data_IF_163069557729
#
_entry.id   IF_163069557729
#
_cell.length_a   1.000
_cell.length_b   1.000
_cell.length_c   1.000
_cell.angle_alpha   90.00
_cell.angle_beta   90.00
_cell.angle_gamma   90.00
#
_symmetry.space_group_name_H-M   'P 1'
#
loop_
_entity.id
_entity.type
_entity.pdbx_description
1 polymer ?
#
# COMPACT_ATOMS: atom_id res chain seq x y z
N UNK A 1 24.62 18.09 0.87
CA UNK A 1 23.65 19.51 1.48
C UNK A 1 22.09 19.44 2.28
N UNK A 2 21.01 19.11 1.65
CA UNK A 2 20.36 18.90 2.07
C UNK A 2 20.38 17.80 3.34
N UNK A 3 20.67 16.66 3.05
CA UNK A 3 20.72 15.63 4.20
C UNK A 3 21.81 16.21 5.18
N UNK A 4 22.82 16.55 4.51
CA UNK A 4 23.82 17.13 5.75
C UNK A 4 23.42 18.29 6.84
N UNK A 5 22.54 19.22 6.35
CA UNK A 5 21.59 20.16 7.23
C UNK A 5 20.23 19.99 7.95
N UNK A 6 20.14 18.25 7.75
CA UNK A 6 19.26 17.77 8.26
C UNK A 6 17.58 18.34 7.44
N UNK A 7 17.61 18.83 6.50
CA UNK A 7 16.27 19.63 5.50
C UNK A 7 15.82 18.36 4.84
N UNK A 8 14.70 17.58 5.51
CA UNK A 8 14.34 16.37 5.00
C UNK A 8 13.06 16.76 4.19
N UNK A 9 12.60 17.59 5.08
CA UNK A 9 11.13 17.74 4.40
C UNK A 9 11.27 18.29 2.80
N UNK A 10 12.55 18.88 2.71
CA UNK A 10 12.54 19.27 0.90
C UNK A 10 12.99 18.20 0.46
N UNK A 11 13.48 17.43 0.70
CA UNK A 11 13.71 15.68 0.23
C UNK A 11 12.95 15.27 -0.15
N UNK A 12 12.02 15.37 0.64
CA UNK A 12 10.78 14.66 0.25
C UNK A 12 10.15 15.00 -0.78
N UNK A 13 9.66 16.79 -0.68
CA UNK A 13 9.15 17.10 -1.87
C UNK A 13 10.24 16.82 -3.04
N UNK A 14 11.48 16.94 -3.41
CA UNK A 14 11.93 16.70 -4.39
C UNK A 14 11.83 15.26 -5.15
N UNK A 15 11.99 14.25 -4.01
CA UNK A 15 12.17 12.86 -4.28
C UNK A 15 10.06 12.80 -5.01
N UNK A 16 9.69 13.36 -4.16
CA UNK A 16 8.00 12.97 -4.96
C UNK A 16 8.11 13.80 -6.25
N UNK A 17 8.61 14.60 -6.16
CA UNK A 17 8.30 15.66 -7.42
C UNK A 17 9.31 15.12 -8.61
N UNK A 18 10.17 14.14 -8.58
CA UNK A 18 10.97 13.59 -9.70
C UNK A 18 9.93 12.26 -9.42
N UNK A 19 9.50 11.41 -8.81
CA UNK A 19 9.26 10.80 -8.83
C UNK A 19 7.54 10.23 -9.54
N UNK A 20 7.00 11.93 -9.45
CA UNK A 20 5.56 12.02 -10.09
C UNK A 20 5.85 12.49 -11.55
N UNK A 21 7.20 13.04 -11.99
CA UNK A 21 7.80 13.10 -13.74
C UNK A 21 7.83 12.25 -14.16
N UNK A 22 8.76 10.93 -13.53
CA UNK A 22 9.60 10.09 -14.55
C UNK A 22 8.57 9.01 -14.77
N UNK A 23 8.60 7.93 -15.55
CA UNK A 23 7.86 6.99 -16.07
C UNK A 23 8.50 5.31 -14.98
N UNK A 24 7.23 5.10 -14.35
CA UNK A 24 6.96 4.48 -13.32
C UNK A 24 8.07 3.30 -13.43
N UNK A 25 8.64 3.08 -14.18
CA UNK A 25 9.12 1.38 -14.95
C UNK A 25 10.82 2.13 -14.43
N UNK A 26 11.45 3.27 -14.57
CA UNK A 26 12.29 3.77 -13.66
C UNK A 26 13.10 3.41 -12.76
N UNK A 27 14.29 2.75 -12.35
CA UNK A 27 14.79 2.47 -10.82
C UNK A 27 15.30 4.11 -10.34
N UNK A 28 15.41 4.49 -8.93
CA UNK A 28 15.54 5.56 -8.68
C UNK A 28 16.52 5.50 -7.61
N UNK A 29 17.85 6.28 -7.82
CA UNK A 29 18.81 5.93 -7.22
C UNK A 29 18.79 7.52 -6.48
N UNK A 30 18.36 6.73 -4.64
CA UNK A 30 19.12 8.15 -3.60
C UNK A 30 20.38 8.55 -4.00
N UNK A 31 20.90 9.54 -4.48
CA UNK A 31 22.74 9.76 -4.53
C UNK A 31 22.82 10.32 -3.36
N UNK A 32 24.18 9.81 -2.55
CA UNK A 32 24.10 10.63 -1.34
C UNK A 32 23.64 10.01 -0.16
N UNK A 33 22.50 9.62 -0.31
CA UNK A 33 21.40 8.85 1.04
C UNK A 33 22.40 7.80 1.85
N UNK A 34 23.29 7.91 2.72
CA UNK A 34 23.63 6.79 3.30
C UNK A 34 23.43 6.31 4.51
N UNK A 35 22.70 7.30 5.25
CA UNK A 35 22.60 7.02 6.90
C UNK A 35 20.90 6.47 7.40
N UNK A 36 21.07 5.04 8.03
CA UNK A 36 19.70 4.65 7.85
C UNK A 36 18.42 4.99 8.48
N UNK A 37 18.54 6.04 9.30
CA UNK A 37 17.57 7.23 9.52
C UNK A 37 16.66 6.84 8.32
N UNK A 38 16.85 7.77 7.26
CA UNK A 38 16.17 7.87 6.31
C UNK A 38 15.57 7.12 5.27
N UNK A 39 16.04 5.75 5.50
CA UNK A 39 15.69 4.93 4.14
C UNK A 39 14.30 4.21 4.44
N UNK A 40 13.64 3.75 5.37
CA UNK A 40 12.06 3.59 5.53
C UNK A 40 11.50 4.56 4.54
N UNK A 41 11.70 6.23 4.82
CA UNK A 41 11.21 7.08 4.30
C UNK A 41 11.23 7.77 3.18
N UNK A 42 12.98 6.87 2.55
CA UNK A 42 13.23 7.18 0.91
C UNK A 42 12.29 6.24 -0.12
N UNK A 43 12.38 4.99 0.77
CA UNK A 43 11.78 3.83 0.26
C UNK A 43 10.65 4.05 0.14
N UNK A 44 9.57 4.58 1.12
CA UNK A 44 8.19 4.98 0.64
C UNK A 44 7.43 6.13 -0.43
N UNK A 45 8.61 6.74 -0.56
CA UNK A 45 8.39 7.84 -1.67
C UNK A 45 9.07 6.80 -3.03
N UNK A 46 9.64 5.65 -3.42
CA UNK A 46 9.74 5.29 -4.01
C UNK A 46 10.85 4.78 -4.69
N UNK A 47 12.20 5.18 -3.62
CA UNK A 47 13.78 5.40 -4.33
C UNK A 47 14.34 3.57 -3.90
N UNK A 48 15.06 3.09 -4.65
CA UNK A 48 15.18 1.63 -5.05
C UNK A 48 16.77 1.44 -4.73
N UNK A 49 17.55 2.35 -5.20
CA UNK A 49 19.02 2.17 -4.62
C UNK A 49 19.90 3.75 -3.72
N UNK A 50 20.71 3.12 -2.87
CA UNK A 50 21.37 3.92 -1.79
C UNK A 50 22.51 3.82 -1.98
N UNK A 51 23.70 4.73 -1.72
CA UNK A 51 25.42 4.82 -1.78
C UNK A 51 25.67 5.38 -0.49
N UNK A 52 26.42 4.81 -0.13
CA UNK A 52 27.07 5.67 1.44
C UNK A 52 28.39 5.50 1.66
N UNK A 53 28.99 6.88 1.77
CA UNK A 53 30.09 6.92 1.74
C UNK A 53 30.24 7.03 3.81
N UNK A 54 29.03 7.51 4.46
CA UNK A 54 28.73 8.35 5.59
C UNK A 54 29.14 7.05 6.43
N UNK A 55 29.18 5.66 5.93
CA UNK A 55 29.98 4.56 7.34
C UNK A 55 31.20 4.75 7.38
N UNK A 56 32.24 5.14 6.70
CA UNK A 56 33.25 5.40 6.83
C UNK A 56 33.87 6.97 7.07
N UNK A 57 33.04 7.85 6.41
CA UNK A 57 33.47 9.05 6.94
C UNK A 57 33.55 9.50 8.41
N UNK A 58 32.15 8.77 8.93
CA UNK A 58 31.65 8.66 10.64
C UNK A 58 32.11 7.87 11.35
N UNK A 59 32.37 6.64 10.79
CA UNK A 59 33.82 5.96 12.07
C UNK A 59 35.15 6.44 12.13
N UNK A 60 35.71 7.62 10.63
CA UNK A 60 36.90 8.18 10.71
C UNK A 60 36.65 9.21 11.63
N UNK A 61 35.54 9.99 12.26
CA UNK A 61 35.17 10.95 12.87
C UNK A 61 34.60 10.17 14.54
N UNK A 62 34.75 9.32 14.89
CA UNK A 62 34.64 8.36 16.05
C UNK A 62 32.50 8.33 16.33
N UNK A 63 31.88 8.98 14.66
CA UNK A 63 30.81 8.43 15.28
C UNK A 63 30.20 7.23 14.84
N UNK A 64 29.59 6.79 15.71
CA UNK A 64 28.39 5.73 16.22
C UNK A 64 27.07 6.35 15.67
N UNK A 65 26.55 5.26 14.46
CA UNK A 65 25.54 5.38 13.48
C UNK A 65 24.37 4.72 14.37
N UNK A 66 23.03 4.89 13.85
CA UNK A 66 21.43 4.52 14.83
C UNK A 66 20.64 4.55 14.05
N UNK A 67 19.74 4.26 13.70
CA UNK A 67 18.44 4.21 13.10
C UNK A 67 17.41 5.24 13.56
N UNK A 68 17.75 5.69 14.22
CA UNK A 68 17.53 7.37 15.12
C UNK A 68 18.40 8.58 14.83
N UNK A 69 19.34 8.14 14.17
CA UNK A 69 20.81 9.19 13.99
C UNK A 69 22.16 9.11 14.55
N UNK A 70 23.00 10.00 14.88
CA UNK A 70 24.38 9.34 14.86
C UNK A 70 24.68 10.02 16.31
N UNK A 71 25.41 9.17 16.72
CA UNK A 71 25.90 9.55 18.58
C UNK A 71 27.37 9.84 18.11
N UNK A 72 28.53 10.52 19.12
CA UNK A 72 29.67 10.22 19.14
C UNK A 72 30.06 8.96 19.76
N UNK A 73 30.67 7.92 19.59
CA UNK A 73 31.21 7.20 20.75
C UNK A 73 31.48 7.12 22.08
N UNK A 74 32.14 8.41 22.19
CA UNK A 74 32.79 8.72 23.53
C UNK A 74 31.50 9.37 24.60
N UNK A 75 30.41 9.39 23.68
CA UNK A 75 29.73 10.27 24.52
C UNK A 75 28.53 9.10 25.13
N UNK A 76 29.33 7.72 24.69
CA UNK A 76 28.06 6.85 24.96
C UNK A 76 28.17 6.27 26.26
N UNK A 77 27.31 5.93 27.09
CA UNK A 77 27.84 4.76 28.39
C UNK A 77 26.80 3.29 27.96
N UNK A 78 26.11 3.31 27.31
CA UNK A 78 25.73 1.93 26.96
C UNK A 78 25.70 1.77 25.37
N UNK A 79 25.53 0.67 24.68
CA UNK A 79 25.76 0.20 23.59
C UNK A 79 24.18 -0.93 23.07
N UNK A 80 23.48 -0.24 22.61
CA UNK A 80 21.95 -1.02 22.05
C UNK A 80 21.90 -1.64 20.92
N UNK A 81 23.27 -2.10 20.33
CA UNK A 81 23.01 -2.93 18.98
C UNK A 81 23.47 -4.20 19.61
N UNK A 82 23.36 -5.02 18.80
CA UNK A 82 23.58 -6.59 18.79
C UNK A 82 24.06 -7.01 17.53
N UNK A 83 24.91 -5.71 16.76
CA UNK A 83 25.90 -6.51 15.90
C UNK A 83 26.96 -7.35 15.98
N UNK A 84 27.93 -7.92 15.47
CA UNK A 84 29.07 -8.66 15.74
C UNK A 84 29.85 -7.77 16.55
N UNK A 85 30.13 -6.88 15.90
CA UNK A 85 30.85 -5.66 16.60
C UNK A 85 31.22 -4.86 17.55
N UNK A 86 29.24 -4.64 18.21
CA UNK A 86 28.76 -4.18 19.29
C UNK A 86 28.91 -5.37 20.45
N UNK A 87 28.68 -7.02 20.08
CA UNK A 87 28.80 -8.42 20.69
C UNK A 87 29.92 -8.12 21.39
N UNK A 88 30.78 -8.15 20.21
CA UNK A 88 32.47 -8.02 20.78
C UNK A 88 32.91 -7.39 21.42
N UNK A 89 32.44 -5.98 21.62
CA UNK A 89 33.34 -5.14 22.06
C UNK A 89 32.58 -4.37 23.32
N UNK A 90 31.25 -4.46 22.93
CA UNK A 90 30.34 -3.68 23.81
C UNK A 90 30.88 -2.24 23.56
N UNK A 91 30.70 -1.51 25.09
CA UNK A 91 30.73 -0.15 25.38
C UNK A 91 32.64 0.01 25.29
N UNK A 92 33.60 -0.80 25.26
CA UNK A 92 34.84 -1.10 25.21
C UNK A 92 35.42 -0.42 23.99
N UNK A 93 34.57 -0.55 22.99
CA UNK A 93 34.69 0.30 21.45
C UNK A 93 35.28 1.56 21.82
N UNK A 94 34.75 2.21 23.26
CA UNK A 94 35.29 3.74 23.07
C UNK A 94 36.81 3.89 23.64
N UNK A 95 37.47 2.72 23.71
CA UNK A 95 39.11 2.57 24.27
C UNK A 95 39.48 1.93 23.12
N UNK A 96 39.16 1.26 21.88
CA UNK A 96 39.64 1.32 20.92
C UNK A 96 40.76 2.80 20.18
N UNK A 97 41.62 2.61 19.64
CA UNK A 97 42.30 3.63 19.00
C UNK A 97 43.00 3.58 17.57
N UNK A 98 43.02 4.46 17.01
CA UNK A 98 43.30 4.40 15.56
C UNK A 98 42.60 3.77 14.29
N UNK A 99 43.41 3.02 13.68
CA UNK A 99 42.66 1.70 12.17
C UNK A 99 41.74 1.35 12.99
N UNK A 100 41.88 0.15 14.16
CA UNK A 100 41.06 -0.51 14.81
C UNK A 100 39.60 0.08 15.05
N UNK A 101 39.89 1.31 16.31
CA UNK A 101 38.75 2.33 16.22
C UNK A 101 37.75 2.45 15.02
N UNK A 102 38.46 2.61 14.11
CA UNK A 102 37.48 3.03 12.98
C UNK A 102 37.11 1.67 12.03
N UNK A 103 38.07 0.98 12.15
CA UNK A 103 36.91 -0.57 11.39
C UNK A 103 36.22 -0.80 12.11
N UNK A 104 35.71 -1.02 13.28
CA UNK A 104 34.73 -0.96 14.11
C UNK A 104 33.66 -0.54 14.12
N UNK A 105 33.85 0.67 14.34
CA UNK A 105 33.15 1.64 13.89
C UNK A 105 32.58 1.40 12.15
N UNK A 106 33.17 1.38 11.02
CA UNK A 106 33.09 0.99 10.20
C UNK A 106 32.39 -0.06 9.75
N UNK A 107 32.61 -0.85 10.19
CA UNK A 107 31.73 -2.37 10.21
C UNK A 107 30.52 -2.17 11.15
N UNK A 108 30.38 -2.02 12.45
CA UNK A 108 29.14 -1.70 13.11
C UNK A 108 28.06 -0.71 12.43
N UNK A 109 28.71 0.69 11.51
CA UNK A 109 28.14 1.75 11.06
C UNK A 109 27.26 0.47 9.55
N UNK A 110 27.78 0.16 8.55
CA UNK A 110 27.52 -0.74 7.79
C UNK A 110 26.17 -1.94 8.45
N UNK A 111 26.60 -2.58 9.55
CA UNK A 111 25.58 -3.39 10.06
C UNK A 111 24.10 -2.96 10.21
N UNK A 112 23.92 -2.10 10.71
CA UNK A 112 23.05 -0.75 10.96
C UNK A 112 22.21 -0.51 9.61
N UNK A 113 22.93 -0.03 8.83
CA UNK A 113 22.53 0.05 7.85
C UNK A 113 21.76 -0.95 7.12
N UNK A 114 22.89 -2.01 6.63
CA UNK A 114 21.99 -3.93 6.25
C UNK A 114 20.42 -3.86 7.17
N UNK A 115 21.11 -3.78 8.13
CA UNK A 115 19.65 -4.15 9.61
C UNK A 115 18.60 -3.30 9.13
N UNK A 116 18.83 -1.90 8.70
CA UNK A 116 17.83 -1.04 8.56
C UNK A 116 17.05 -1.65 7.01
N UNK A 117 17.99 -1.58 6.24
CA UNK A 117 17.24 -1.98 4.53
C UNK A 117 16.65 -3.22 4.74
N UNK A 118 17.29 -4.69 5.57
CA UNK A 118 16.02 -5.76 5.86
C UNK A 118 15.37 -5.28 6.59
N UNK A 119 14.60 -4.51 7.56
CA UNK A 119 13.39 -4.00 8.24
C UNK A 119 12.83 -3.49 7.49
N UNK A 120 13.05 -2.54 6.32
CA UNK A 120 12.53 -1.64 5.44
C UNK A 120 11.86 -2.93 4.70
N UNK A 121 12.27 -3.75 4.33
CA UNK A 121 12.43 -4.74 3.14
C UNK A 121 10.98 -5.71 3.74
N UNK A 122 11.36 -5.99 5.18
CA UNK A 122 10.06 -7.03 5.86
C UNK A 122 9.26 -6.12 5.56
N UNK A 123 8.95 -4.99 6.21
CA UNK A 123 7.92 -3.99 6.72
C UNK A 123 6.81 -4.20 5.43
N UNK A 124 7.86 -3.67 4.02
CA UNK A 124 6.73 -3.92 2.73
C UNK A 124 6.67 -5.39 3.18
N UNK A 125 7.02 -6.50 3.08
CA UNK A 125 5.98 -7.45 3.12
C UNK A 125 5.44 -7.90 3.54
N UNK A 126 5.33 -7.34 5.06
CA UNK A 126 4.17 -7.50 5.83
C UNK A 126 2.93 -6.31 5.65
N UNK A 127 3.12 -5.52 4.59
CA UNK A 127 1.83 -4.29 4.23
C UNK A 127 2.84 -3.59 5.09
N UNK A 128 3.01 -2.62 6.16
CA UNK A 128 3.60 -2.11 7.52
C UNK A 128 4.52 -0.93 7.09
N UNK A 129 5.09 -0.40 5.52
CA UNK A 129 6.05 0.35 5.35
C UNK A 129 5.10 1.53 6.43
N UNK A 130 4.42 2.00 6.04
CA UNK A 130 3.79 3.13 6.48
C UNK A 130 3.93 3.18 8.14
N UNK A 131 3.48 2.05 8.87
CA UNK A 131 4.47 1.90 10.59
C UNK A 131 5.60 2.65 10.52
N UNK A 132 6.24 1.54 9.87
CA UNK A 132 7.45 1.52 9.83
C UNK A 132 8.15 2.91 9.68
N UNK A 133 7.60 4.06 8.77
CA UNK A 133 8.21 5.18 8.68
C UNK A 133 7.85 5.86 9.37
N UNK A 134 6.86 5.68 10.14
CA UNK A 134 5.93 6.62 11.24
C UNK A 134 6.88 6.10 12.51
N UNK A 135 7.21 5.45 12.41
CA UNK A 135 8.39 4.95 13.82
C UNK A 135 9.68 5.74 13.50
N UNK A 136 10.00 5.60 12.75
CA UNK A 136 11.26 5.93 12.22
C UNK A 136 10.78 7.71 12.48
N UNK A 137 10.26 8.27 11.77
CA UNK A 137 9.69 9.85 11.78
C UNK A 137 10.00 10.18 13.17
N UNK A 138 9.75 9.80 14.11
CA UNK A 138 9.60 10.02 15.59
C UNK A 138 10.72 10.09 16.05
N UNK A 139 12.00 10.02 15.78
CA UNK A 139 13.45 9.81 16.04
C UNK A 139 13.85 11.31 16.00
N UNK A 140 13.16 11.97 15.03
CA UNK A 140 13.61 13.61 15.27
C UNK A 140 13.07 15.04 15.24
N UNK A 141 12.87 15.60 15.26
CA UNK A 141 11.99 16.51 15.01
C UNK A 141 12.23 17.10 13.08
N UNK A 142 13.17 17.27 12.80
CA UNK A 142 13.01 17.08 11.26
C UNK A 142 12.44 16.34 10.54
N UNK A 143 13.03 14.75 11.18
CA UNK A 143 12.04 13.51 10.57
C UNK A 143 10.36 13.86 10.92
N UNK A 144 10.22 14.28 11.58
CA UNK A 144 8.70 14.22 12.03
C UNK A 144 8.13 15.68 10.96
N UNK A 145 8.91 16.64 10.65
CA UNK A 145 8.34 17.96 9.39
C UNK A 145 8.30 17.04 8.16
N UNK A 146 9.82 15.96 7.82
CA UNK A 146 9.59 15.19 6.76
C UNK A 146 8.13 14.26 6.19
N UNK A 147 8.03 13.72 7.45
CA UNK A 147 6.63 12.95 7.60
C UNK A 147 5.36 13.64 7.50
N UNK A 148 5.66 14.81 7.59
CA UNK A 148 4.62 15.78 7.46
C UNK A 148 4.17 16.49 6.15
N UNK A 149 5.51 16.58 5.15
CA UNK A 149 5.71 17.05 4.37
C UNK A 149 5.40 15.97 3.16
N UNK A 150 5.46 14.85 3.52
CA UNK A 150 5.24 13.15 2.92
C UNK A 150 4.06 13.58 2.71
N UNK A 151 3.03 13.47 3.59
CA UNK A 151 1.33 13.81 3.83
C UNK A 151 0.47 14.50 2.98
N UNK A 152 1.38 15.48 2.35
CA UNK A 152 1.20 15.99 0.91
C UNK A 152 0.62 15.48 -0.31
N UNK A 153 1.61 15.00 -0.10
CA UNK A 153 1.79 14.00 -1.42
C UNK A 153 0.39 12.61 -1.51
N UNK A 154 -0.11 12.43 -0.47
CA UNK A 154 -0.71 11.00 -0.49
C UNK A 154 -1.72 10.93 -1.37
N UNK A 155 -2.36 11.86 -2.05
CA UNK A 155 -3.45 11.57 -2.89
C UNK A 155 -2.52 11.02 -4.19
N UNK A 156 -1.64 11.53 -4.77
CA UNK A 156 -0.74 10.75 -5.53
C UNK A 156 0.46 9.70 -5.40
N UNK A 157 0.36 9.34 -4.37
CA UNK A 157 1.07 7.95 -3.79
C UNK A 157 -0.28 7.19 -3.78
N UNK A 158 -1.38 7.50 -3.47
CA UNK A 158 -3.11 6.86 -3.19
C UNK A 158 -3.15 6.31 -4.72
N UNK A 159 -2.55 6.76 -5.83
CA UNK A 159 -2.68 6.14 -6.99
C UNK A 159 -2.05 5.59 -7.41
N UNK A 160 -1.19 4.98 -6.58
CA UNK A 160 -0.02 3.69 -7.00
C UNK A 160 -0.13 2.34 -6.15
N UNK A 161 -0.51 3.21 -4.62
CA UNK A 161 -0.41 1.87 -3.96
C UNK A 161 -2.09 1.34 -4.07
N UNK A 162 -1.52 0.07 -3.33
CA UNK A 162 -3.16 -1.22 -3.49
C UNK A 162 -3.78 -0.58 -2.84
N UNK A 163 -4.93 -0.79 -3.21
CA UNK A 163 -6.80 -0.54 -2.36
C UNK A 163 -6.73 -1.79 -1.36
N UNK A 164 -6.62 -2.78 -1.04
CA UNK A 164 -6.14 -3.79 0.10
C UNK A 164 -4.76 -4.16 0.28
N UNK A 165 -4.97 -4.46 1.55
CA UNK A 165 -3.70 -5.16 2.26
C UNK A 165 -4.10 -6.27 2.81
N UNK A 166 -3.25 -7.23 3.13
CA UNK A 166 -3.23 -8.42 3.88
C UNK A 166 -3.07 -8.07 5.66
N UNK A 167 -2.06 -7.13 5.64
CA UNK A 167 -1.99 -6.35 7.08
C UNK A 167 -3.73 -5.31 7.76
N UNK A 168 -3.59 -5.48 9.04
CA UNK A 168 -4.43 -4.21 9.63
C UNK A 168 -3.81 -3.08 9.25
N UNK A 169 -4.30 -1.61 9.68
CA UNK A 169 -3.99 -0.50 9.70
C UNK A 169 -3.65 -0.05 11.20
N UNK A 170 -2.44 -0.10 11.51
CA UNK A 170 -1.98 0.48 13.06
C UNK A 170 -2.38 2.09 13.03
N UNK A 171 -3.39 2.49 13.99
CA UNK A 171 -2.66 4.11 14.10
C UNK A 171 -1.92 4.54 14.61
N UNK A 172 -0.81 5.20 14.25
CA UNK A 172 0.59 5.81 14.68
C UNK A 172 0.58 6.91 14.98
N UNK A 173 -0.55 8.09 14.24
CA UNK A 173 -0.40 9.29 14.25
C UNK A 173 -1.30 10.04 13.68
N UNK A 174 -1.39 11.47 13.11
CA UNK A 174 -2.19 12.51 12.36
C UNK A 174 -2.01 11.59 10.46
N UNK A 175 -0.17 10.84 10.39
CA UNK A 175 -0.29 10.72 9.07
C UNK A 175 -1.32 9.28 8.72
N UNK A 176 -1.67 8.53 9.85
CA UNK A 176 -2.43 7.51 9.22
C UNK A 176 -3.98 7.64 8.69
N UNK A 177 -4.17 9.15 8.92
CA UNK A 177 -5.09 9.26 7.83
C UNK A 177 -5.02 9.72 6.82
N UNK A 178 -3.92 10.07 6.45
CA UNK A 178 -3.02 10.56 5.15
C UNK A 178 -2.94 9.11 4.15
N UNK A 179 -2.35 8.00 4.71
CA UNK A 179 -2.57 6.56 4.02
C UNK A 179 -3.32 6.44 2.88
N UNK A 180 -2.80 5.55 1.94
CA UNK A 180 -3.34 5.20 0.97
C UNK A 180 -4.76 4.55 0.77
N UNK A 181 -4.73 3.77 1.47
CA UNK A 181 -5.67 3.19 2.00
C UNK A 181 -7.17 3.95 2.48
N UNK A 182 -6.75 5.00 3.22
CA UNK A 182 -7.69 5.60 4.09
C UNK A 182 -8.03 6.98 3.22
N UNK A 183 -7.21 7.49 2.13
CA UNK A 183 -7.38 8.18 1.05
C UNK A 183 -8.37 7.60 0.43
N UNK A 184 -7.95 6.50 -0.70
CA UNK A 184 -9.02 5.70 -1.35
C UNK A 184 -10.43 5.62 -0.54
N UNK A 185 -9.95 4.94 0.58
CA UNK A 185 -11.22 4.84 1.44
C UNK A 185 -12.26 5.66 1.21
N UNK A 186 -12.05 7.19 1.89
CA UNK A 186 -12.77 8.44 2.04
C UNK A 186 -13.13 8.65 0.68
N UNK A 187 -12.83 8.46 -0.60
CA UNK A 187 -13.01 9.17 -1.88
C UNK A 187 -14.02 7.52 -2.74
N UNK A 188 -13.86 6.27 -1.85
CA UNK A 188 -15.17 5.53 -2.29
C UNK A 188 -16.33 5.48 -1.69
N UNK A 189 -15.75 6.47 -0.16
CA UNK A 189 -17.56 6.39 0.05
C UNK A 189 -18.54 7.48 0.27
N UNK A 190 -17.45 8.66 -1.02
CA UNK A 190 -18.41 9.34 -1.53
C UNK A 190 -19.31 9.03 -2.77
N UNK A 191 -19.12 7.75 -2.77
CA UNK A 191 -20.22 6.46 -4.29
C UNK A 191 -21.31 6.24 -3.33
N UNK A 192 -21.90 6.36 -2.15
CA UNK A 192 -22.95 6.04 -1.18
C UNK A 192 -23.39 7.27 -0.93
N UNK A 193 -24.81 7.35 -1.12
CA UNK A 193 -25.29 8.20 -0.93
C UNK A 193 -26.61 8.02 0.03
N UNK A 194 -26.76 8.79 0.88
CA UNK A 194 -28.02 9.17 2.05
C UNK A 194 -27.26 7.97 3.11
N UNK A 195 -28.49 7.24 3.84
CA UNK A 195 -28.53 6.41 4.79
C UNK A 195 -27.90 6.69 6.10
N UNK A 196 -28.16 5.57 6.95
CA UNK A 196 -27.39 5.91 8.46
C UNK A 196 -25.53 6.26 8.33
N UNK A 197 -24.96 6.91 8.96
CA UNK A 197 -23.63 7.09 8.96
C UNK A 197 -23.16 7.16 10.39
N UNK A 198 -21.81 6.00 10.98
CA UNK A 198 -21.43 5.99 12.35
C UNK A 198 -20.19 7.11 12.22
N UNK A 199 -19.65 7.75 12.37
CA UNK A 199 -18.09 7.95 13.40
C UNK A 199 -17.21 6.44 13.30
N UNK A 200 -16.19 6.80 12.19
CA UNK A 200 -15.10 5.81 12.69
C UNK A 200 -13.50 6.68 11.98
N UNK A 201 -12.81 6.33 12.99
CA UNK A 201 -11.65 7.02 12.50
C UNK A 201 -10.69 6.27 12.14
N UNK A 202 -10.03 6.62 11.17
CA UNK A 202 -9.75 8.33 10.73
C UNK A 202 -10.49 8.59 9.51
N UNK A 203 -11.35 7.61 8.41
CA UNK A 203 -12.54 7.60 8.19
C UNK A 203 -13.33 8.85 7.96
N UNK A 204 -14.06 9.23 8.99
CA UNK A 204 -15.07 10.18 9.19
C UNK A 204 -16.73 9.36 9.36
N UNK A 205 -17.38 9.57 8.90
CA UNK A 205 -18.63 9.16 8.89
C UNK A 205 -18.83 7.97 7.49
N UNK A 206 -18.77 6.68 8.15
CA UNK A 206 -19.12 5.45 7.60
C UNK A 206 -20.22 4.92 7.89
N UNK A 207 -21.19 4.63 6.67
CA UNK A 207 -21.86 3.75 6.33
C UNK A 207 -22.00 2.25 7.41
N UNK A 208 -22.79 2.01 8.20
CA UNK A 208 -22.55 0.59 9.15
C UNK A 208 -22.44 -0.69 8.20
N UNK A 209 -22.70 -0.92 6.75
CA UNK A 209 -22.56 -2.20 6.50
C UNK A 209 -21.46 -2.02 5.75
N UNK A 210 -20.42 -1.19 5.94
CA UNK A 210 -19.03 -1.20 5.33
C UNK A 210 -18.07 -1.50 6.79
N UNK A 211 -18.94 -1.41 7.98
CA UNK A 211 -17.56 -1.89 9.17
C UNK A 211 -16.97 -3.18 9.14
N UNK A 212 -17.29 -3.87 8.42
CA UNK A 212 -16.54 -5.35 8.31
C UNK A 212 -15.92 -5.24 6.93
N UNK A 213 -15.91 -4.46 6.39
CA UNK A 213 -15.62 -4.25 4.82
C UNK A 213 -13.76 -3.36 4.85
N UNK A 214 -12.89 -4.11 4.37
CA UNK A 214 -11.34 -3.02 4.52
C UNK A 214 -11.88 -1.72 3.79
N UNK A 215 -10.87 -0.83 4.33
CA UNK A 215 -10.20 -1.03 5.31
C UNK A 215 -10.87 -0.55 7.23
N UNK A 216 -11.80 -0.65 6.70
CA UNK A 216 -12.78 -0.20 7.91
C UNK A 216 -12.50 -1.56 9.23
N UNK A 217 -13.44 -2.65 8.96
CA UNK A 217 -12.80 -3.51 10.39
C UNK A 217 -11.51 -4.02 10.33
N UNK A 218 -10.44 -3.55 9.87
CA UNK A 218 -9.36 -4.00 9.83
C UNK A 218 -8.39 -2.81 10.14
N UNK A 219 -9.24 -2.02 10.89
CA UNK A 219 -8.26 -0.79 11.23
C UNK A 219 -8.13 -0.94 13.01
N UNK A 220 -7.11 -0.63 13.63
CA UNK A 220 -6.66 -0.51 15.14
C UNK A 220 -6.39 1.43 15.20
N UNK A 221 -7.63 0.93 15.75
CA UNK A 221 -7.95 2.91 16.22
C UNK A 221 -8.03 2.89 18.00
N UNK A 222 -7.09 3.75 18.57
CA UNK A 222 -7.02 3.56 20.01
C UNK A 222 -8.67 4.18 20.53
N UNK A 223 -9.32 5.16 20.03
CA UNK A 223 -10.49 6.07 20.60
C UNK A 223 -11.82 5.37 19.51
N UNK A 224 -11.65 3.84 18.60
CA UNK A 224 -12.89 3.02 17.73
C UNK A 224 -13.27 2.52 18.98
N UNK A 225 -14.48 2.90 18.80
CA UNK A 225 -15.51 1.66 19.99
C UNK A 225 -15.65 0.87 19.19
N UNK A 226 -16.07 -0.71 19.94
CA UNK A 226 -16.35 -1.82 18.87
C UNK A 226 -17.68 -2.31 18.92
N UNK A 227 -18.94 -1.80 19.04
CA UNK A 227 -20.46 -1.80 19.93
C UNK A 227 -20.84 -1.12 18.48
N UNK A 228 -21.24 -1.41 17.06
CA UNK A 228 -22.52 -1.20 16.56
C UNK A 228 -23.09 -2.21 15.91
N UNK A 229 -24.41 -2.26 16.62
CA UNK A 229 -25.32 -3.65 16.08
C UNK A 229 -26.48 -2.91 14.84
N UNK A 230 -25.18 -3.80 13.84
CA UNK A 230 -26.45 -3.46 12.35
C UNK A 230 -27.78 -4.13 12.24
N UNK A 231 -28.18 -3.08 12.24
CA UNK A 231 -29.96 -3.58 11.53
C UNK A 231 -30.23 -3.95 10.47
N UNK A 232 -29.91 -3.48 9.37
CA UNK A 232 -29.90 -3.41 7.97
C UNK A 232 -29.55 -5.27 7.54
N UNK A 233 -30.28 -5.47 6.45
CA UNK A 233 -30.54 -6.55 5.70
C UNK A 233 -29.29 -7.39 5.14
N UNK A 234 -28.19 -8.31 5.27
CA UNK A 234 -27.54 -9.02 4.52
C UNK A 234 -27.57 -8.43 3.05
N UNK A 235 -28.73 -7.99 2.60
CA UNK A 235 -29.04 -7.93 0.95
C UNK A 235 -28.36 -6.32 0.79
N UNK A 236 -29.03 -5.65 1.68
CA UNK A 236 -28.75 -3.88 2.03
C UNK A 236 -27.01 -3.83 1.89
N UNK A 237 -26.69 -4.94 3.05
CA UNK A 237 -25.10 -4.84 3.31
C UNK A 237 -24.16 -4.78 1.53
N UNK A 238 -25.13 -6.14 1.32
CA UNK A 238 -24.00 -6.50 -0.05
C UNK A 238 -24.04 -5.62 -1.23
N UNK A 239 -25.37 -4.71 -1.48
CA UNK A 239 -25.51 -3.64 -2.27
C UNK A 239 -24.72 -2.23 -2.32
N UNK A 240 -24.59 -2.03 -0.51
CA UNK A 240 -24.16 -0.96 -0.49
C UNK A 240 -21.99 -1.56 -0.29
N UNK A 241 -21.60 -2.62 -0.26
CA UNK A 241 -20.41 -3.22 -0.40
C UNK A 241 -19.91 -3.10 -1.63
N UNK A 242 -20.91 -3.22 -2.76
CA UNK A 242 -21.48 -2.87 -4.12
C UNK A 242 -20.69 -1.91 -4.86
N UNK A 243 -21.38 -0.75 -4.32
CA UNK A 243 -21.62 0.80 -4.64
C UNK A 243 -20.45 1.45 -4.29
N UNK A 244 -19.77 0.77 -2.64
CA UNK A 244 -18.65 1.44 -2.31
C UNK A 244 -17.33 0.73 -3.29
N UNK A 245 -17.44 -0.66 -3.58
CA UNK A 245 -15.96 -0.95 -4.44
C UNK A 245 -15.96 -0.50 -5.42
N UNK A 246 -17.41 -1.11 -6.47
CA UNK A 246 -17.08 -0.90 -7.83
C UNK A 246 -17.99 0.72 -8.61
N UNK A 247 -18.71 1.18 -7.88
CA UNK A 247 -18.51 2.84 -7.95
C UNK A 247 -20.55 2.56 -7.94
N UNK A 248 -21.02 3.85 -7.75
CA UNK A 248 -22.27 4.57 -7.26
C UNK A 248 -23.15 3.03 -8.51
N UNK A 249 -24.52 3.05 -8.07
CA UNK A 249 -25.00 1.70 -8.74
C UNK A 249 -25.29 0.87 -8.79
N UNK A 250 -23.87 -0.01 -8.85
CA UNK A 250 -23.55 -1.57 -8.74
C UNK A 250 -24.33 -2.53 -7.09
N UNK A 251 -24.67 -1.83 -6.34
CA UNK A 251 -25.48 -2.37 -5.70
C UNK A 251 -27.02 -2.41 -5.99
N UNK A 252 -27.39 -1.66 -7.28
CA UNK A 252 -28.81 -1.77 -7.77
C UNK A 252 -28.67 -3.07 -8.70
N UNK A 253 -27.61 -3.30 -9.06
CA UNK A 253 -27.90 -5.11 -9.89
C UNK A 253 -27.61 -5.98 -9.81
N UNK A 254 -27.86 -6.01 -7.81
CA UNK A 254 -28.03 -7.13 -7.30
C UNK A 254 -29.51 -7.04 -7.34
N UNK A 255 -30.10 -8.39 -7.65
CA UNK A 255 -31.87 -8.54 -7.59
C UNK A 255 -31.89 -8.95 -6.31
N UNK A 256 -33.56 -8.48 -6.03
CA UNK A 256 -33.58 -8.94 -4.46
C UNK A 256 -33.95 -10.72 -4.46
N UNK A 257 -34.26 -11.19 -5.22
CA UNK A 257 -34.19 -12.84 -5.30
C UNK A 257 -32.41 -13.19 -5.08
N UNK A 258 -31.60 -12.43 -5.20
CA UNK A 258 -30.09 -12.60 -4.70
C UNK A 258 -30.44 -13.41 -2.98
N UNK A 259 -29.75 -14.65 -2.75
CA UNK A 259 -29.20 -15.23 -1.79
C UNK A 259 -28.22 -15.08 -1.12
N UNK A 260 -27.90 -14.67 -0.15
CA UNK A 260 -26.73 -14.02 0.76
C UNK A 260 -26.57 -15.38 1.58
N UNK A 261 -25.47 -16.91 1.12
CA UNK A 261 -25.15 -17.97 2.48
C UNK A 261 -24.33 -16.95 2.88
N UNK A 262 -23.94 -17.41 4.39
CA UNK A 262 -22.74 -17.27 5.48
C UNK A 262 -22.00 -18.12 5.42
N UNK A 263 -20.80 -18.29 6.26
CA UNK A 263 -19.55 -19.57 6.29
C UNK A 263 -21.11 -19.93 7.78
N UNK A 264 -20.68 -21.51 7.90
CA UNK A 264 -21.09 -22.30 9.19
C UNK A 264 -20.27 -21.74 10.51
N UNK A 265 -19.25 -21.62 9.78
CA UNK A 265 -18.11 -21.73 10.98
C UNK A 265 -17.82 -20.23 11.60
N UNK A 266 -18.00 -18.80 10.92
CA UNK A 266 -17.62 -17.35 11.22
C UNK A 266 -19.03 -16.52 11.00
N UNK A 267 -19.91 -17.24 10.76
CA UNK A 267 -21.31 -16.82 10.22
C UNK A 267 -21.02 -14.91 9.31
N UNK A 268 -19.79 -14.93 8.81
CA UNK A 268 -20.00 -14.19 7.86
C UNK A 268 -20.13 -14.36 6.53
N UNK A 269 -20.62 -13.41 5.55
CA UNK A 269 -21.11 -13.49 4.12
C UNK A 269 -19.92 -14.02 3.60
N UNK A 270 -20.80 -14.60 2.68
CA UNK A 270 -19.33 -15.28 1.51
C UNK A 270 -19.60 -16.03 0.01
N UNK A 271 -21.28 -16.45 -0.31
CA UNK A 271 -21.48 -16.70 -1.34
C UNK A 271 -22.69 -16.10 -1.69
N UNK A 272 -23.35 -15.38 -2.91
CA UNK A 272 -24.02 -14.76 -3.34
C UNK A 272 -24.53 -15.61 -4.15
N UNK A 273 -25.78 -16.16 -4.48
CA UNK A 273 -26.37 -16.88 -5.77
C UNK A 273 -27.63 -15.76 -6.24
N UNK A 274 -27.60 -16.02 -7.43
CA UNK A 274 -28.50 -15.71 -8.19
C UNK A 274 -29.63 -16.91 -9.08
N UNK A 275 -30.68 -17.28 -8.48
CA UNK A 275 -31.38 -18.57 -9.54
C UNK A 275 -30.49 -19.86 -10.00
N UNK A 276 -29.89 -20.21 -8.36
CA UNK A 276 -28.53 -21.10 -7.77
C UNK A 276 -27.68 -21.09 -9.03
N UNK A 277 -27.19 -20.32 -9.43
CA UNK A 277 -25.98 -19.82 -10.13
C UNK A 277 -25.26 -18.64 -8.87
N UNK A 278 -23.95 -19.18 -9.16
CA UNK A 278 -23.47 -18.20 -8.60
C UNK A 278 -22.63 -16.89 -8.70
N UNK A 279 -23.45 -16.14 -8.23
CA UNK A 279 -23.35 -14.45 -9.09
C UNK A 279 -22.58 -13.52 -8.79
N UNK A 280 -21.78 -14.00 -6.71
CA UNK A 280 -20.53 -13.16 -6.04
C UNK A 280 -20.06 -13.94 -5.15
N UNK A 281 -18.72 -14.04 -5.11
CA UNK A 281 -18.01 -14.33 -3.72
C UNK A 281 -17.49 -13.50 -3.10
N UNK A 282 -17.47 -13.43 -1.85
CA UNK A 282 -17.14 -12.27 -0.61
C UNK A 282 -16.23 -12.90 0.18
N UNK A 283 -14.23 -12.21 -0.22
CA UNK A 283 -13.01 -12.68 -0.16
C UNK A 283 -13.29 -12.40 1.86
N UNK A 284 -12.38 -13.47 2.31
CA UNK A 284 -12.14 -13.58 3.51
C UNK A 284 -11.75 -12.25 4.78
N UNK A 285 -10.73 -12.01 3.74
CA UNK A 285 -9.37 -11.18 4.10
C UNK A 285 -9.77 -9.46 4.86
N UNK A 286 -11.13 -9.38 3.41
CA UNK A 286 -10.75 -8.13 3.08
C UNK A 286 -12.31 -7.44 2.88
N UNK A 287 -13.30 -8.54 2.68
CA UNK A 287 -14.67 -8.36 2.20
C UNK A 287 -14.72 -8.01 0.80
N UNK A 288 -13.74 -7.66 0.04
CA UNK A 288 -13.73 -7.63 -1.11
C UNK A 288 -14.85 -8.80 -2.41
N UNK A 289 -15.68 -8.20 -2.86
CA UNK A 289 -16.43 -8.78 -3.79
C UNK A 289 -15.97 -9.13 -5.17
N UNK A 290 -16.36 -10.33 -5.51
CA UNK A 290 -15.57 -10.86 -6.19
C UNK A 290 -16.73 -11.67 -7.50
N UNK A 291 -16.46 -11.00 -8.44
CA UNK A 291 -17.53 -10.79 -9.68
C UNK A 291 -17.86 -11.90 -10.23
N UNK A 292 -19.14 -12.74 -10.63
CA UNK A 292 -18.78 -14.09 -11.46
C UNK A 292 -19.55 -13.57 -12.76
N UNK A 293 -19.65 -14.76 -13.59
CA UNK A 293 -20.39 -14.06 -15.14
C UNK A 293 -20.98 -13.04 -15.21
N UNK A 294 -22.46 -13.69 -14.23
CA UNK A 294 -23.95 -12.77 -14.50
C UNK A 294 -23.70 -11.34 -13.88
N UNK A 295 -23.11 -10.97 -12.82
CA UNK A 295 -22.45 -10.00 -11.92
C UNK A 295 -21.25 -8.68 -13.49
N UNK A 296 -20.76 -9.77 -13.56
CA UNK A 296 -19.50 -9.11 -14.57
C UNK A 296 -20.61 -8.55 -15.45
N UNK A 297 -21.46 -9.39 -16.11
CA UNK A 297 -21.88 -8.66 -17.72
C UNK A 297 -23.16 -7.66 -16.83
N UNK A 298 -23.47 -7.80 -15.92
CA UNK A 298 -24.38 -6.56 -15.83
C UNK A 298 -23.18 -5.17 -15.08
N UNK A 299 -22.54 -5.72 -14.33
CA UNK A 299 -21.44 -4.40 -14.88
C UNK A 299 -20.62 -3.86 -15.55
N UNK A 300 -20.56 -4.65 -16.70
CA UNK A 300 -19.88 -3.98 -18.60
C UNK A 300 -21.07 -3.67 -18.72
N UNK A 301 -22.64 -4.06 -19.08
CA UNK A 301 -23.27 -3.17 -19.55
C UNK A 301 -23.91 -2.16 -19.24
N UNK A 302 -23.96 -1.84 -17.32
CA UNK A 302 -24.36 -0.39 -16.95
C UNK A 302 -22.68 0.56 -16.81
N UNK A 303 -22.15 -0.02 -16.30
CA UNK A 303 -20.78 1.25 -16.52
C UNK A 303 -20.50 1.45 -17.91
N UNK A 304 -20.44 2.36 -18.03
CA UNK A 304 -19.65 3.07 -19.55
C UNK A 304 -18.61 3.13 -19.72
N UNK A 305 -17.76 2.67 -20.37
CA UNK A 305 -16.79 2.43 -21.13
C UNK A 305 -15.77 4.13 -20.64
N UNK A 306 -14.80 4.21 -20.23
CA UNK A 306 -13.56 2.76 -19.99
C UNK A 306 -13.60 2.14 -18.38
N UNK A 307 -15.23 2.83 -17.99
CA UNK A 307 -15.37 2.01 -16.28
C UNK A 307 -14.90 0.25 -16.08
N UNK A 308 -14.16 0.37 -14.80
CA UNK A 308 -13.75 -1.03 -14.52
C UNK A 308 -13.09 -1.71 -15.84
N UNK A 309 -12.94 -1.16 -17.13
CA UNK A 309 -12.04 -1.97 -17.88
C UNK A 309 -10.62 -1.96 -17.63
N UNK A 310 -10.05 -3.34 -18.58
CA UNK A 310 -8.75 -3.46 -18.66
C UNK A 310 -8.68 -4.16 -20.56
N UNK A 311 -8.70 -3.39 -21.08
CA UNK A 311 -8.26 -3.46 -22.87
C UNK A 311 -7.24 -3.98 -23.14
N UNK A 312 -7.47 -5.08 -23.87
CA UNK A 312 -6.17 -5.85 -24.52
C UNK A 312 -5.65 -5.04 -25.73
N UNK A 313 -4.64 -5.45 -26.40
CA UNK A 313 -4.09 -5.69 -27.76
C UNK A 313 -5.27 -6.59 -28.28
N UNK A 314 -5.13 -6.06 -29.73
CA UNK A 314 -5.93 -6.66 -30.83
C UNK A 314 -4.87 -7.82 -30.93
N UNK A 315 -4.93 -8.89 -30.19
CA UNK A 315 -3.98 -10.13 -30.57
C UNK A 315 -4.66 -11.83 -30.49
N UNK A 316 -4.97 -11.90 -31.50
CA UNK A 316 -5.80 -13.32 -31.12
C UNK A 316 -5.33 -14.21 -29.94
N UNK A 317 -4.13 -14.64 -30.16
CA UNK A 317 -3.10 -15.46 -29.52
C UNK A 317 -3.39 -14.88 -27.61
N UNK A 318 -3.05 -13.34 -27.29
CA UNK A 318 -3.51 -13.13 -26.15
C UNK A 318 -4.64 -13.39 -25.56
N UNK A 319 -5.57 -13.32 -26.70
CA UNK A 319 -6.82 -12.99 -26.39
C UNK A 319 -7.65 -14.49 -26.31
N UNK A 320 -6.92 -15.62 -26.53
CA UNK A 320 -7.26 -16.93 -26.66
C UNK A 320 -6.75 -17.14 -25.06
N UNK A 321 -5.45 -16.89 -24.49
CA UNK A 321 -4.71 -17.35 -23.21
C UNK A 321 -5.78 -16.59 -22.37
N UNK A 322 -6.06 -15.82 -22.59
CA UNK A 322 -6.86 -15.08 -21.62
C UNK A 322 -8.39 -15.24 -21.15
N UNK A 323 -8.86 -15.91 -22.30
CA UNK A 323 -10.33 -16.92 -22.34
C UNK A 323 -9.89 -18.51 -21.47
N UNK A 324 -8.63 -19.11 -21.33
CA UNK A 324 -8.28 -20.09 -20.73
C UNK A 324 -7.80 -19.78 -19.04
N UNK A 325 -7.71 -18.44 -18.84
CA UNK A 325 -7.61 -17.87 -17.73
C UNK A 325 -6.24 -17.61 -17.41
N UNK A 326 -5.23 -17.49 -18.32
CA UNK A 326 -4.20 -17.00 -17.92
C UNK A 326 -4.26 -15.46 -17.53
N UNK A 327 -3.13 -15.28 -17.40
CA UNK A 327 -2.92 -13.63 -16.63
C UNK A 327 -2.52 -13.03 -18.08
N UNK A 328 -3.23 -11.46 -17.45
CA UNK A 328 -2.51 -10.36 -18.46
C UNK A 328 -1.32 -10.08 -17.78
N UNK A 329 -0.28 -9.65 -19.01
CA UNK A 329 1.12 -9.08 -18.67
C UNK A 329 0.43 -7.47 -19.31
N UNK A 330 1.70 -6.56 -18.63
CA UNK A 330 1.12 -5.25 -18.81
C UNK A 330 1.44 -4.74 -20.34
N UNK A 331 2.48 -4.90 -21.21
CA UNK A 331 2.65 -4.67 -22.59
C UNK A 331 1.72 -5.60 -23.41
N UNK A 332 0.78 -6.25 -22.95
CA UNK A 332 -0.31 -6.62 -23.71
C UNK A 332 -1.90 -5.76 -23.82
N UNK A 333 -1.67 -4.39 -22.43
CA UNK A 333 -2.76 -3.22 -22.03
C UNK A 333 -2.85 -2.85 -22.97
N UNK A 334 -4.00 -2.56 -23.58
CA UNK A 334 -3.92 -1.24 -24.67
C UNK A 334 -4.10 0.01 -23.66
N UNK A 335 -5.16 -0.01 -22.88
CA UNK A 335 -5.95 0.95 -22.20
C UNK A 335 -6.62 0.41 -20.61
N UNK A 336 -6.66 1.13 -19.52
CA UNK A 336 -6.68 0.67 -18.44
C UNK A 336 -7.58 1.89 -17.82
N UNK A 337 -9.08 2.13 -17.30
CA UNK A 337 -9.74 2.76 -16.35
C UNK A 337 -8.57 3.12 -15.69
N UNK A 338 -8.59 4.97 -16.06
CA UNK A 338 -7.50 5.18 -14.96
C UNK A 338 -7.69 5.76 -13.08
N UNK A 339 -9.34 5.28 -12.89
CA UNK A 339 -9.69 5.45 -12.00
C UNK A 339 -9.49 4.07 -10.75
N UNK A 340 -9.64 3.08 -11.80
CA UNK A 340 -9.07 1.47 -11.32
C UNK A 340 -7.65 1.97 -10.18
N UNK A 341 -7.30 1.27 -9.00
CA UNK A 341 -6.23 0.88 -8.51
C UNK A 341 -5.85 -1.02 -8.43
N UNK A 342 -4.11 -0.23 -8.26
CA UNK A 342 -3.88 -2.71 -7.74
C UNK A 342 -5.07 -2.72 -6.61
N UNK A 343 -5.08 -3.79 -6.84
CA UNK A 343 -6.18 -4.82 -5.84
C UNK A 343 -7.33 -4.67 -6.45
N UNK A 344 -8.11 -4.18 -7.33
CA UNK A 344 -9.58 -3.94 -7.66
C UNK A 344 -9.68 -5.41 -8.35
N UNK A 345 -10.92 -4.97 -8.43
CA UNK A 345 -11.41 -6.19 -9.31
C UNK A 345 -11.82 -5.64 -10.56
N UNK A 346 -11.39 -6.12 -12.02
CA UNK A 346 -11.56 -5.71 -13.17
C UNK A 346 -12.52 -6.31 -14.26
N UNK A 347 -12.73 -5.65 -15.25
CA UNK A 347 -13.78 -6.12 -16.21
C UNK A 347 -12.28 -6.44 -17.51
N UNK A 348 -11.92 -7.51 -18.01
CA UNK A 348 -10.91 -7.74 -19.28
C UNK A 348 -11.87 -7.43 -20.45
N UNK A 349 -11.78 -6.97 -21.20
CA UNK A 349 -12.49 -6.54 -23.02
C UNK A 349 -11.43 -6.91 -23.71
N UNK A 350 -11.91 -6.81 -24.81
CA UNK A 350 -10.91 -6.50 -26.52
C UNK A 350 -10.83 -5.24 -26.63
N UNK A 351 -10.72 -4.78 -28.10
CA UNK A 351 -10.73 -3.04 -28.72
C UNK A 351 -11.68 -2.98 -28.72
N UNK A 352 -12.65 -4.06 -29.05
CA UNK A 352 -14.32 -3.52 -29.50
C UNK A 352 -15.14 -3.82 -27.79
N UNK A 353 -15.04 -3.13 -27.01
CA UNK A 353 -15.09 -3.52 -25.46
C UNK A 353 -16.16 -4.93 -25.72
N UNK A 354 -15.71 -6.72 -26.02
CA UNK A 354 -16.22 -6.98 -25.43
C UNK A 354 -15.97 -7.46 -24.37
N UNK A 355 -16.50 -8.27 -23.60
CA UNK A 355 -16.23 -8.86 -21.94
C UNK A 355 -15.46 -9.80 -22.67
N UNK A 356 -14.11 -10.56 -21.91
CA UNK A 356 -13.47 -11.15 -21.97
C UNK A 356 -13.86 -12.55 -20.45
N UNK A 357 -13.34 -11.68 -19.90
CA UNK A 357 -12.96 -12.47 -18.30
C UNK A 357 -12.95 -11.48 -17.29
N UNK A 358 -13.23 -11.45 -15.96
CA UNK A 358 -12.74 -10.94 -15.15
C UNK A 358 -11.46 -10.85 -13.90
N UNK A 359 -10.63 -10.12 -13.67
CA UNK A 359 -9.52 -10.56 -12.33
C UNK A 359 -9.38 -9.24 -11.91
N UNK A 360 -8.17 -9.80 -11.29
CA UNK A 360 -7.45 -8.74 -9.82
C UNK A 360 -6.26 -7.90 -10.85
N UNK A 361 -6.58 -6.40 -10.82
CA UNK A 361 -5.90 -5.40 -11.27
C UNK A 361 -4.57 -5.31 -10.11
N UNK A 362 -2.92 -6.13 -10.69
CA UNK A 362 -1.86 -6.08 -9.87
C UNK A 362 -0.84 -4.43 -10.18
N UNK A 363 -1.12 -3.87 -10.79
CA UNK A 363 -0.21 -2.72 -10.97
C UNK A 363 -1.61 -1.51 -11.33
N UNK A 364 -0.64 -0.45 -11.00
CA UNK A 364 -1.75 1.27 -11.49
C UNK A 364 -1.92 0.96 -12.33
N UNK A 365 -3.15 2.06 -13.00
CA UNK A 365 -2.99 2.67 -14.16
C UNK A 365 -2.12 3.04 -14.93
N UNK A 366 -1.27 3.71 -13.95
CA UNK A 366 -0.05 4.39 -14.50
C UNK A 366 1.39 3.70 -14.37
N UNK A 367 1.49 2.75 -13.76
CA UNK A 367 2.27 1.52 -13.79
C UNK A 367 2.25 1.03 -15.49
N UNK A 368 0.74 0.19 -15.56
CA UNK A 368 0.79 -1.14 -16.69
C UNK A 368 0.76 0.01 -18.00
N UNK A 369 0.66 1.67 -17.94
CA UNK A 369 1.02 2.44 -19.35
C UNK A 369 3.01 2.43 -19.23
N UNK A 370 3.09 2.37 -18.15
CA UNK A 370 4.85 2.16 -18.15
C UNK A 370 5.70 1.21 -17.93
N UNK A 371 4.81 -0.14 -18.08
CA UNK A 371 5.96 -1.21 -18.29
C UNK A 371 5.64 -2.08 -19.07
N UNK A 372 7.10 -2.79 -19.46
CA UNK A 372 6.97 -3.55 -20.73
C UNK A 372 7.01 -5.08 -20.20
N UNK A 373 7.06 -5.41 -18.96
CA UNK A 373 6.72 -6.72 -18.22
C UNK A 373 5.93 -6.62 -16.92
N UNK A 374 6.12 -7.70 -16.15
CA UNK A 374 5.24 -7.72 -15.37
C UNK A 374 3.54 -8.21 -15.39
N UNK A 375 2.82 -8.70 -14.53
CA UNK A 375 1.17 -9.12 -14.43
C UNK A 375 0.85 -7.97 -14.37
N UNK A 376 0.15 -7.02 -14.83
CA UNK A 376 -1.16 -6.15 -14.93
C UNK A 376 -2.08 -6.52 -14.04
N UNK A 377 -2.73 -7.95 -14.54
CA UNK A 377 -4.17 -8.54 -13.84
C UNK A 377 -4.07 -9.88 -14.03
N UNK A 378 -4.54 -10.69 -12.90
CA UNK A 378 -4.58 -11.91 -12.39
C UNK A 378 -5.89 -12.59 -12.87
N UNK A 379 -6.18 -13.39 -13.48
CA UNK A 379 -7.23 -13.64 -14.31
C UNK A 379 -8.06 -14.94 -13.25
N UNK A 380 -9.09 -14.62 -13.17
CA UNK A 380 -10.29 -15.31 -11.96
C UNK A 380 -11.00 -16.13 -13.00
#
# INVERSE_FOLDING_TARGET
>A
PLMESYRFAELVDVIATVKQNIPTDRIVHAFGLGHPMLFALAVALGCDFFDSASYALFAKAGRYMTVEGTKKIDELDYISCTCPVCVEHGIRLKKLYGEDKTRALALHNLYVCFSEIEAVKQSIRDGRLWEHVALRCRSHPEMMRALTALTKHSDWIATLDAVTKNSAIYYTGFETALRPEVVNAKKRLERIEGGMRIPLKPYGEVPPGLLEFYPFGQTLHPENTSEYTFKETALEKLRMMADYQFGKGAGALIPDNAIVKKSRNTGRMRWVYVNKEMFLTIRASDHFLLPKEGYMKLLHENFKYPRLRVVLEDDGEVLACVKEGKSVFAKFVKEVDPELKAGDECLIVDHLDNLIRGGTLHMSPKEIKDFTKGMAVRVR
#
